data_IF_823460534883
#
_entry.id   IF_823460534883
#
_cell.length_a   1.000
_cell.length_b   1.000
_cell.length_c   1.000
_cell.angle_alpha   90.00
_cell.angle_beta   90.00
_cell.angle_gamma   90.00
#
_symmetry.space_group_name_H-M   'P 1'
#
loop_
_entity.id
_entity.type
_entity.pdbx_description
1 polymer ?
#
# COMPACT_ATOMS: atom_id res chain seq x y z
N UNK A 1 11.13 12.47 9.98
CA UNK A 1 10.33 12.16 8.72
C UNK A 1 8.46 12.46 9.51
N UNK A 2 7.35 12.47 8.83
CA UNK A 2 5.94 12.77 9.39
C UNK A 2 5.12 12.07 8.52
N UNK A 3 4.08 11.82 8.74
CA UNK A 3 3.13 10.86 8.27
C UNK A 3 1.76 11.99 7.77
N UNK A 4 1.83 11.68 6.87
CA UNK A 4 0.03 12.76 6.12
C UNK A 4 -0.74 11.72 5.13
N UNK A 5 -2.19 12.39 5.75
CA UNK A 5 -3.28 11.99 4.58
C UNK A 5 -2.93 12.97 3.29
N UNK A 6 -2.86 11.34 2.55
CA UNK A 6 -3.02 12.08 0.63
C UNK A 6 -4.46 12.00 0.37
N UNK A 7 -5.05 12.45 -0.55
CA UNK A 7 -6.11 12.12 -1.60
C UNK A 7 -5.81 12.24 -3.10
N UNK A 8 -6.87 11.64 -3.19
CA UNK A 8 -7.02 12.06 -5.25
C UNK A 8 -5.92 13.18 -5.44
N UNK A 9 -6.48 14.37 -5.16
CA UNK A 9 -5.17 15.58 -5.26
C UNK A 9 -4.12 15.60 -5.17
N UNK A 10 -3.23 14.86 -4.70
CA UNK A 10 -2.31 14.50 -4.49
C UNK A 10 -1.50 13.19 -5.56
N UNK A 11 -2.85 13.12 -7.17
CA UNK A 11 -2.24 11.77 -7.62
C UNK A 11 -0.75 12.19 -8.42
N UNK A 12 -0.23 13.01 -8.57
CA UNK A 12 0.61 13.29 -9.30
C UNK A 12 1.94 12.53 -8.66
N UNK A 13 2.12 13.12 -7.47
CA UNK A 13 3.24 12.65 -6.11
C UNK A 13 3.20 11.59 -6.01
N UNK A 14 1.90 10.76 -5.86
CA UNK A 14 1.80 9.12 -5.96
C UNK A 14 2.37 8.79 -6.88
N UNK A 15 1.57 8.90 -8.39
CA UNK A 15 2.29 8.32 -9.04
C UNK A 15 3.60 8.66 -9.65
N UNK A 16 4.44 9.55 -9.42
CA UNK A 16 6.08 9.59 -9.31
C UNK A 16 6.70 8.59 -8.37
N UNK A 17 6.02 8.51 -7.09
CA UNK A 17 6.69 7.19 -6.51
C UNK A 17 5.95 5.78 -6.69
N UNK A 18 4.75 5.67 -6.87
CA UNK A 18 4.25 4.57 -7.24
C UNK A 18 5.20 3.92 -8.55
N UNK A 19 5.36 4.76 -9.77
CA UNK A 19 5.76 3.93 -10.36
C UNK A 19 7.47 4.21 -10.52
N UNK A 20 7.89 5.14 -9.98
CA UNK A 20 9.74 4.77 -9.05
C UNK A 20 9.97 3.62 -8.55
N UNK A 21 8.87 3.30 -7.64
CA UNK A 21 9.43 2.03 -6.83
C UNK A 21 8.87 0.28 -7.98
N UNK A 22 7.40 0.47 -8.02
CA UNK A 22 7.14 -0.61 -8.70
C UNK A 22 7.53 -1.17 -9.85
N UNK A 23 8.01 -0.10 -11.25
CA UNK A 23 8.69 -0.57 -11.99
C UNK A 23 9.94 -1.02 -12.42
N UNK A 24 10.71 -1.52 -11.26
CA UNK A 24 11.58 -1.74 -10.98
C UNK A 24 11.65 -3.19 -10.07
N UNK A 25 13.28 -3.56 -10.01
CA UNK A 25 12.96 -5.10 -9.43
C UNK A 25 12.33 -4.82 -7.86
N UNK A 26 12.19 -5.92 -6.64
CA UNK A 26 11.65 -7.19 -7.74
C UNK A 26 10.84 -6.95 -8.14
N UNK A 27 9.76 -6.35 -8.86
CA UNK A 27 8.60 -6.35 -9.08
C UNK A 27 8.22 -6.10 -10.79
N UNK A 28 8.97 -5.25 -11.16
CA UNK A 28 9.18 -4.92 -12.77
C UNK A 28 7.82 -5.04 -13.51
N UNK A 29 6.87 -4.43 -13.20
CA UNK A 29 5.67 -3.85 -13.12
C UNK A 29 5.41 -2.86 -14.28
N UNK A 30 4.70 -3.66 -15.82
CA UNK A 30 4.79 -2.52 -16.58
C UNK A 30 3.60 -1.45 -16.35
N UNK A 31 4.06 -0.54 -15.49
CA UNK A 31 2.93 0.84 -15.89
C UNK A 31 3.40 2.05 -17.11
N UNK A 32 3.57 1.32 -18.10
CA UNK A 32 3.84 2.53 -19.55
C UNK A 32 2.35 2.69 -20.03
N UNK A 33 1.13 2.24 -19.50
CA UNK A 33 0.13 2.52 -20.26
C UNK A 33 -0.79 3.64 -19.24
N UNK A 34 0.12 4.84 -19.77
CA UNK A 34 -1.09 6.14 -18.66
C UNK A 34 -1.91 6.32 -18.09
N UNK A 35 -2.89 5.67 -19.24
CA UNK A 35 -4.73 5.71 -18.98
C UNK A 35 -4.61 4.54 -18.05
N UNK A 36 -3.94 3.44 -18.03
CA UNK A 36 -4.40 2.19 -16.81
C UNK A 36 -3.92 2.63 -15.50
N UNK A 37 -2.58 3.51 -15.47
CA UNK A 37 -2.58 4.08 -14.49
C UNK A 37 -2.77 4.37 -13.28
N UNK A 38 -3.70 5.95 -14.14
CA UNK A 38 -4.29 6.34 -13.34
C UNK A 38 -5.83 6.00 -13.62
N UNK A 39 -6.46 5.26 -13.94
CA UNK A 39 -7.34 4.28 -13.81
C UNK A 39 -7.41 3.88 -12.08
N UNK A 40 -5.88 2.77 -12.59
CA UNK A 40 -5.36 2.22 -10.92
C UNK A 40 -5.60 3.34 -9.56
N UNK A 41 -4.85 4.35 -9.71
CA UNK A 41 -4.56 5.50 -8.84
C UNK A 41 -5.74 6.16 -8.32
N UNK A 42 -6.82 6.48 -9.19
CA UNK A 42 -8.23 6.66 -9.04
C UNK A 42 -8.79 5.68 -8.34
N UNK A 43 -8.67 4.05 -8.29
CA UNK A 43 -9.51 3.14 -7.55
C UNK A 43 -9.16 2.98 -6.12
N UNK A 44 -7.56 3.34 -5.82
CA UNK A 44 -6.73 3.35 -4.68
C UNK A 44 -7.23 4.74 -3.93
N UNK A 45 -7.37 5.74 -4.10
CA UNK A 45 -7.10 7.21 -3.70
C UNK A 45 -8.26 7.90 -4.05
N UNK A 46 -9.30 7.48 -4.69
CA UNK A 46 -10.33 8.35 -5.39
C UNK A 46 -11.66 8.19 -4.80
N UNK A 47 -11.77 6.96 -4.20
CA UNK A 47 -12.98 6.31 -3.73
C UNK A 47 -13.56 7.12 -2.43
N UNK A 48 -14.64 7.16 -1.86
CA UNK A 48 -15.13 7.40 -0.96
C UNK A 48 -14.71 6.36 0.71
N UNK A 49 -14.43 5.39 0.67
CA UNK A 49 -13.59 4.47 1.51
C UNK A 49 -11.93 4.11 1.33
N UNK A 50 -11.44 5.42 0.38
CA UNK A 50 -10.07 5.06 0.53
C UNK A 50 -9.70 6.00 1.48
N UNK A 51 -8.25 5.38 1.83
CA UNK A 51 -7.76 5.47 2.93
C UNK A 51 -5.95 5.67 2.66
N UNK A 52 -4.89 7.04 2.29
CA UNK A 52 -3.69 6.91 1.71
C UNK A 52 -3.26 7.59 2.78
N UNK A 53 -2.07 7.14 2.70
CA UNK A 53 -0.83 7.79 3.63
C UNK A 53 0.28 8.12 2.91
N UNK A 54 1.15 9.11 3.18
CA UNK A 54 2.54 9.39 2.49
C UNK A 54 3.19 9.56 3.63
N UNK A 55 4.45 9.42 4.10
CA UNK A 55 5.75 9.00 4.39
C UNK A 55 6.16 10.67 3.65
N UNK A 56 6.82 12.01 4.51
CA UNK A 56 7.33 12.72 4.04
C UNK A 56 8.76 13.20 5.03
N UNK A 57 10.44 13.44 4.57
CA UNK A 57 11.15 13.63 4.93
C UNK A 57 11.80 15.06 4.41
N UNK A 58 11.38 16.03 5.29
CA UNK A 58 10.89 17.53 4.96
C UNK A 58 9.81 17.76 3.71
N UNK A 59 10.20 17.95 2.55
CA UNK A 59 9.14 18.54 1.34
C UNK A 59 8.84 16.70 0.47
N UNK A 60 9.71 16.05 0.76
CA UNK A 60 10.22 14.66 -0.13
C UNK A 60 9.07 14.03 0.12
N UNK A 61 8.42 13.08 -0.48
CA UNK A 61 7.34 12.14 -0.36
C UNK A 61 8.10 11.09 -0.79
N UNK A 62 8.58 9.91 0.33
CA UNK A 62 9.39 8.75 0.85
C UNK A 62 8.88 7.42 1.31
N UNK A 63 7.80 7.39 0.69
CA UNK A 63 7.02 6.48 1.48
C UNK A 63 5.26 6.48 1.22
N UNK A 64 4.90 5.51 0.73
CA UNK A 64 3.03 5.65 0.76
C UNK A 64 2.61 4.27 0.77
N UNK A 65 1.22 4.46 1.58
CA UNK A 65 -0.16 3.55 1.68
C UNK A 65 -0.76 3.82 0.94
N UNK A 66 -1.30 2.93 0.22
CA UNK A 66 -2.63 3.24 -0.32
C UNK A 66 -3.46 2.01 -0.31
N UNK A 67 -4.67 2.14 0.31
CA UNK A 67 -5.54 1.01 0.80
C UNK A 67 -7.12 1.74 0.66
N UNK A 68 -7.83 0.65 1.80
CA UNK A 68 -8.84 1.37 2.18
C UNK A 68 -9.42 1.01 3.30
N UNK A 69 -11.23 1.94 3.95
CA UNK A 69 -11.33 0.89 5.20
C UNK A 69 -12.40 0.61 4.86
N UNK A 70 -12.28 -1.18 5.39
CA UNK A 70 -13.67 -2.08 5.51
C UNK A 70 -14.45 -2.08 7.47
N UNK A 71 -14.96 -2.36 6.91
CA UNK A 71 -16.37 -2.75 8.04
C UNK A 71 -16.56 -3.98 8.08
N UNK A 72 -15.60 -4.79 8.43
CA UNK A 72 -15.73 -6.21 8.40
C UNK A 72 -16.31 -6.91 9.86
N UNK A 73 -17.17 -8.11 10.13
CA UNK A 73 -17.45 -8.24 11.34
C UNK A 73 -16.94 -8.22 12.63
N UNK A 74 -15.65 -8.40 12.63
CA UNK A 74 -15.25 -8.49 13.92
C UNK A 74 -14.24 -7.15 14.05
N UNK A 75 -14.58 -6.09 13.43
CA UNK A 75 -14.42 -4.56 13.41
C UNK A 75 -13.87 -3.97 12.28
N UNK A 76 -13.79 -2.56 12.20
CA UNK A 76 -13.23 -1.64 11.20
C UNK A 76 -11.76 -2.31 11.24
N UNK A 77 -11.39 -2.11 9.75
CA UNK A 77 -10.10 -2.75 9.68
C UNK A 77 -9.49 -1.74 8.28
N UNK A 78 -8.12 -1.66 8.22
CA UNK A 78 -7.73 -0.77 7.48
C UNK A 78 -6.48 -2.14 6.23
N UNK A 79 -7.15 -2.15 4.89
CA UNK A 79 -6.61 -2.92 3.73
C UNK A 79 -5.61 -1.63 2.89
N UNK A 80 -4.60 -2.62 3.15
CA UNK A 80 -3.53 -1.95 2.82
C UNK A 80 -3.33 -2.83 1.20
N UNK A 81 -3.97 -2.10 0.63
CA UNK A 81 -3.51 -2.33 -1.22
C UNK A 81 -1.82 -2.27 -1.55
N UNK A 82 -1.29 -1.31 -1.39
CA UNK A 82 -0.07 -0.85 -1.84
C UNK A 82 0.55 -0.26 -0.36
N UNK A 83 2.42 -0.57 -0.24
CA UNK A 83 3.11 0.09 0.43
C UNK A 83 4.44 -0.11 -0.04
N UNK A 84 5.12 0.82 -0.30
CA UNK A 84 6.19 1.34 -0.54
C UNK A 84 6.88 2.36 0.13
N UNK A 85 8.02 2.20 -0.05
CA UNK A 85 9.38 3.33 0.46
C UNK A 85 10.01 3.35 -0.81
N UNK A 86 10.52 4.72 -1.37
CA UNK A 86 11.51 4.70 -2.35
C UNK A 86 12.57 4.59 -2.12
N UNK A 87 13.31 4.17 -3.50
CA UNK A 87 14.34 2.86 -3.65
C UNK A 87 15.56 3.56 -2.93
N UNK A 88 15.36 4.64 -3.01
CA UNK A 88 16.91 4.63 -2.60
C UNK A 88 16.87 5.48 -1.05
N UNK A 89 15.65 5.25 -0.31
CA UNK A 89 14.98 5.23 1.47
C UNK A 89 15.65 3.74 2.26
N UNK A 90 15.06 3.13 1.33
CA UNK A 90 15.00 2.21 1.79
C UNK A 90 16.10 1.28 2.64
N UNK A 91 16.30 0.36 3.50
CA UNK A 91 17.05 -0.15 4.69
C UNK A 91 17.93 0.76 5.76
N UNK A 92 17.22 2.00 6.09
CA UNK A 92 17.63 3.24 6.89
C UNK A 92 16.50 3.17 8.15
N UNK A 93 15.57 2.67 8.09
CA UNK A 93 14.34 2.38 9.05
C UNK A 93 13.05 3.01 8.62
N UNK A 94 12.95 3.67 7.64
CA UNK A 94 11.86 4.31 7.28
C UNK A 94 10.94 3.72 7.07
N UNK A 95 10.56 2.57 6.53
CA UNK A 95 9.49 1.41 6.55
C UNK A 95 8.99 0.88 7.70
N UNK A 96 9.65 0.89 8.66
CA UNK A 96 9.54 0.54 10.24
C UNK A 96 9.16 1.74 10.76
N UNK A 97 9.66 3.38 10.25
CA UNK A 97 8.73 4.02 10.90
C UNK A 97 7.34 4.60 10.65
N UNK A 98 7.27 4.33 9.08
CA UNK A 98 6.04 4.71 8.34
C UNK A 98 4.90 3.22 8.75
N UNK A 99 5.44 2.39 9.52
CA UNK A 99 4.38 1.31 9.73
C UNK A 99 3.70 1.71 10.86
N UNK A 100 4.33 2.19 11.71
CA UNK A 100 4.16 2.22 13.22
C UNK A 100 3.55 3.26 12.96
N UNK A 101 3.49 4.47 12.38
CA UNK A 101 3.09 5.94 12.42
C UNK A 101 1.37 5.66 11.73
N UNK A 102 1.89 4.66 10.94
CA UNK A 102 0.16 3.97 10.73
C UNK A 102 -0.89 3.32 11.24
N UNK A 103 0.07 2.32 12.05
CA UNK A 103 -0.30 1.62 13.03
C UNK A 103 -1.15 2.43 14.48
N UNK A 104 -0.08 3.62 14.55
CA UNK A 104 -0.75 4.69 15.87
C UNK A 104 -2.32 5.23 15.24
N UNK A 105 -2.16 5.66 14.13
CA UNK A 105 -2.85 6.65 13.28
C UNK A 105 -4.16 5.78 13.20
N UNK A 106 -4.42 4.84 12.56
CA UNK A 106 -5.72 4.32 12.79
C UNK A 106 -6.31 3.48 14.04
N UNK A 107 -5.34 3.29 15.16
CA UNK A 107 -6.01 2.63 16.23
C UNK A 107 -6.58 3.85 16.78
N UNK A 108 -6.27 5.46 16.48
CA UNK A 108 -6.58 6.30 17.48
C UNK A 108 -7.94 6.98 16.63
N UNK A 109 -8.32 5.97 14.83
CA UNK A 109 -9.24 6.18 14.27
C UNK A 109 -10.54 5.13 15.01
N UNK A 110 -9.98 3.88 15.38
CA UNK A 110 -10.81 3.18 16.06
C UNK A 110 -10.88 2.31 15.25
N UNK A 111 -10.03 2.17 13.99
CA UNK A 111 -9.55 0.66 13.39
C UNK A 111 -8.89 -0.42 14.53
N UNK A 112 -9.35 -1.99 14.38
CA UNK A 112 -9.35 -2.53 15.12
C UNK A 112 -7.35 -3.36 14.57
N UNK A 113 -7.55 -3.31 13.08
CA UNK A 113 -6.34 -4.26 12.62
C UNK A 113 -5.72 -3.77 11.56
N UNK A 114 -4.77 -4.08 10.58
CA UNK A 114 -4.31 -3.90 9.23
C UNK A 114 -4.18 -5.31 8.72
N UNK A 115 -4.97 -5.42 7.20
CA UNK A 115 -4.72 -6.80 6.51
C UNK A 115 -4.25 -6.13 5.17
N UNK A 116 -2.93 -7.06 4.88
CA UNK A 116 -2.65 -6.51 3.72
C UNK A 116 -2.33 -8.25 2.79
N UNK A 117 -2.21 -8.03 1.28
CA UNK A 117 -1.43 -9.28 0.66
C UNK A 117 -0.08 -8.83 0.45
N UNK A 118 0.51 -10.09 0.39
CA UNK A 118 2.09 -10.23 -0.24
C UNK A 118 2.22 -10.69 -0.56
N UNK A 119 3.60 -10.98 -1.70
CA UNK A 119 4.14 -12.83 -1.91
C UNK A 119 5.39 -12.81 -1.10
N UNK A 120 5.40 -14.38 -1.21
CA UNK A 120 5.90 -14.66 -0.28
C UNK A 120 7.70 -14.49 -0.68
N UNK A 121 8.15 -14.19 -1.94
CA UNK A 121 9.14 -14.18 -2.55
C UNK A 121 9.55 -12.94 -2.68
N UNK A 122 9.13 -12.00 -1.62
CA UNK A 122 9.68 -10.53 -2.30
C UNK A 122 10.38 -9.77 -1.01
N UNK A 123 11.20 -9.06 -0.58
CA UNK A 123 11.58 -8.31 0.82
C UNK A 123 10.80 -7.90 1.67
N UNK A 124 9.51 -7.33 1.10
CA UNK A 124 8.75 -6.72 2.02
C UNK A 124 7.97 -8.17 2.36
N UNK A 125 7.42 -9.64 2.62
CA UNK A 125 7.05 -10.43 3.42
C UNK A 125 7.93 -10.69 4.25
N UNK A 126 9.16 -10.24 4.62
CA UNK A 126 9.90 -10.60 5.70
C UNK A 126 9.82 -9.41 6.50
N UNK A 127 9.80 -8.14 5.61
CA UNK A 127 9.76 -6.89 6.53
C UNK A 127 8.49 -6.67 7.08
N UNK A 128 7.57 -7.38 6.93
CA UNK A 128 6.11 -7.51 7.77
C UNK A 128 6.25 -8.57 8.48
N UNK A 129 6.63 -9.95 8.87
CA UNK A 129 6.91 -10.75 9.50
C UNK A 129 7.69 -9.93 10.65
N UNK A 130 8.46 -9.43 10.48
CA UNK A 130 9.88 -8.85 11.62
C UNK A 130 9.13 -7.46 12.23
N UNK A 131 8.25 -7.25 11.96
CA UNK A 131 6.98 -5.98 12.05
C UNK A 131 5.98 -6.42 13.03
N UNK A 132 5.61 -7.95 13.39
CA UNK A 132 5.03 -8.29 14.12
C UNK A 132 3.87 -8.91 13.05
N UNK A 133 3.70 -8.98 11.97
CA UNK A 133 2.71 -9.33 11.43
C UNK A 133 2.69 -10.82 11.43
N UNK A 134 1.17 -11.36 11.59
CA UNK A 134 1.17 -12.77 11.28
C UNK A 134 0.35 -13.40 10.22
N UNK A 135 0.84 -14.34 9.57
CA UNK A 135 0.56 -15.24 8.52
C UNK A 135 -1.06 -15.67 8.33
N UNK A 136 -2.06 -15.30 7.64
CA UNK A 136 -3.10 -15.84 7.60
C UNK A 136 -3.28 -16.72 6.66
N UNK A 137 -2.85 -18.52 7.14
CA UNK A 137 -2.73 -19.75 6.44
C UNK A 137 -4.23 -20.65 6.17
N UNK A 138 -5.14 -19.83 6.35
CA UNK A 138 -6.42 -20.65 6.20
C UNK A 138 -6.96 -19.36 4.80
N UNK A 139 -6.49 -18.51 4.52
CA UNK A 139 -6.86 -18.00 3.19
C UNK A 139 -6.14 -18.45 1.98
N UNK A 140 -6.67 -18.47 0.74
CA UNK A 140 -5.53 -18.79 -0.84
C UNK A 140 -6.18 -17.66 -1.14
N UNK A 141 -5.13 -17.10 -2.11
CA UNK A 141 -5.92 -16.69 -3.63
C UNK A 141 -5.90 -17.85 -4.61
N UNK A 142 -7.20 -17.07 -5.02
CA UNK A 142 -7.25 -17.62 -6.19
C UNK A 142 -7.75 -16.60 -7.62
N UNK A 143 -7.13 -17.26 -8.64
CA UNK A 143 -7.25 -16.97 -10.06
C UNK A 143 -7.48 -17.87 -10.97
N UNK A 144 -8.67 -16.85 -11.91
CA UNK A 144 -9.02 -17.55 -13.17
C UNK A 144 -8.79 -15.97 -14.16
N UNK A 145 -7.80 -17.07 -15.24
CA UNK A 145 -7.50 -15.55 -16.36
C UNK A 145 -8.39 -16.13 -17.61
N UNK A 146 -8.67 -17.30 -17.84
CA UNK A 146 -8.81 -18.00 -18.93
C UNK A 146 -10.35 -17.67 -19.80
N UNK A 147 -11.09 -17.85 -18.66
CA UNK A 147 -12.73 -17.40 -18.89
C UNK A 147 -13.23 -15.73 -18.64
N UNK A 148 -12.50 -14.74 -18.24
CA UNK A 148 -12.96 -13.38 -18.04
C UNK A 148 -13.19 -12.84 -19.28
N UNK A 149 -12.33 -13.20 -20.44
CA UNK A 149 -12.25 -12.63 -21.39
C UNK A 149 -13.22 -12.88 -22.77
N UNK A 150 -14.04 -14.02 -21.83
CA UNK A 150 -14.72 -15.12 -22.78
C UNK A 150 -16.35 -14.63 -22.18
N UNK A 151 -16.24 -14.05 -21.44
CA UNK A 151 -17.81 -13.84 -20.53
C UNK A 151 -18.70 -12.57 -20.91
#
# INVERSE_FOLDING_TARGET
>A
MNLRRLSIDDKEAIKVLFTGVFTREPWNDDWSDSKQLDLYIEDLCGQSYSLTYGLYDGDELIGLSMGYVKHWYTGTEYIINELCIKTDRQGGGAGTFFLTQIEETIKEMGLKQIFLLTDRDVPAYNFYKMSSYVEVSNLSRLLNTSDVANV
#
